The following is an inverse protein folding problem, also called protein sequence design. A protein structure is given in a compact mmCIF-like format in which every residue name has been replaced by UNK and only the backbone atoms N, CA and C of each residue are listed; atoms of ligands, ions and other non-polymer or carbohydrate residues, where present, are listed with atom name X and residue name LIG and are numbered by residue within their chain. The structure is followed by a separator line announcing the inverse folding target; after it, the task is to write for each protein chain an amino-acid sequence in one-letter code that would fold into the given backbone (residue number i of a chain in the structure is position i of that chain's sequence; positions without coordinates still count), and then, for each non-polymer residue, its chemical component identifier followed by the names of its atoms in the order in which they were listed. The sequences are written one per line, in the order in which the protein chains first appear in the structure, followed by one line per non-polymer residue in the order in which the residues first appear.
data_IF_681620024369
#
_entry.id   IF_681620024369
#
_cell.length_a   1.000
_cell.length_b   1.000
_cell.length_c   1.000
_cell.angle_alpha   90.00
_cell.angle_beta   90.00
_cell.angle_gamma   90.00
#
_symmetry.space_group_name_H-M   'P 1'
#
loop_
_entity.id
_entity.type
_entity.pdbx_description
1 polymer ?
#
# COMPACT_ATOMS: atom_id res chain seq x y z
N UNK A 1 -16.23 -14.17 -8.22
CA UNK A 1 -15.41 -12.95 -7.96
C UNK A 1 -15.44 -11.99 -9.41
N UNK A 2 -15.81 -11.01 -9.56
CA UNK A 2 -16.04 -9.93 -10.40
C UNK A 2 -14.98 -8.62 -10.11
N UNK A 3 -13.73 -8.76 -11.28
CA UNK A 3 -12.94 -7.20 -10.77
C UNK A 3 -13.38 -6.63 -11.54
N UNK A 4 -13.26 -5.14 -11.11
CA UNK A 4 -13.65 -3.88 -11.85
C UNK A 4 -12.75 -2.83 -11.36
N UNK A 5 -12.80 -1.78 -12.07
CA UNK A 5 -11.58 -0.61 -11.69
C UNK A 5 -10.11 -1.04 -12.77
N UNK A 6 -9.89 -0.93 -14.02
CA UNK A 6 -8.59 -1.46 -14.74
C UNK A 6 -8.25 -0.40 -15.40
N UNK A 7 -8.43 0.87 -15.27
CA UNK A 7 -8.33 2.29 -15.54
C UNK A 7 -6.67 2.55 -15.59
N UNK A 8 -6.08 2.21 -14.62
CA UNK A 8 -4.75 2.20 -13.93
C UNK A 8 -3.88 0.95 -13.78
N UNK A 9 -4.58 -0.50 -13.98
CA UNK A 9 -3.27 -1.56 -14.46
C UNK A 9 -2.37 -1.26 -15.48
N UNK A 10 -0.95 -1.84 -14.76
CA UNK A 10 0.09 -2.08 -15.04
C UNK A 10 0.56 -3.65 -14.95
N UNK A 11 1.83 -3.62 -15.58
CA UNK A 11 3.06 -4.81 -15.52
C UNK A 11 3.62 -3.96 -14.30
N UNK A 12 3.67 -4.36 -13.25
CA UNK A 12 4.35 -4.95 -12.22
C UNK A 12 5.59 -6.15 -11.28
N UNK A 13 6.44 -6.12 -10.64
CA UNK A 13 6.93 -7.09 -9.96
C UNK A 13 5.71 -8.04 -8.81
N UNK A 14 5.28 -9.06 -9.01
CA UNK A 14 3.97 -9.81 -8.25
C UNK A 14 3.99 -9.50 -7.11
N UNK A 15 4.61 -8.76 -6.21
CA UNK A 15 4.22 -9.06 -4.78
C UNK A 15 3.73 -7.34 -4.80
N UNK A 16 3.79 -6.55 -5.85
CA UNK A 16 3.22 -5.28 -5.66
C UNK A 16 1.86 -4.80 -5.42
N UNK A 17 0.92 -6.12 -5.51
CA UNK A 17 -0.74 -6.04 -5.57
C UNK A 17 -0.59 -6.47 -3.89
N UNK A 18 0.04 -7.12 -3.20
CA UNK A 18 -0.22 -7.55 -2.01
C UNK A 18 0.01 -6.41 -1.02
N UNK A 19 1.07 -5.50 -1.65
CA UNK A 19 1.42 -4.07 -1.19
C UNK A 19 0.34 -3.06 -1.09
N UNK A 20 -0.37 -2.84 -1.65
CA UNK A 20 -1.09 -2.22 -2.63
C UNK A 20 -2.76 -2.57 -1.76
N UNK A 21 -2.70 -3.29 -1.35
CA UNK A 21 -3.82 -4.36 -0.37
C UNK A 21 -3.66 -4.11 0.96
N UNK A 22 -1.70 -4.09 1.43
CA UNK A 22 -1.85 -3.21 2.61
C UNK A 22 -2.45 -1.91 3.17
N UNK A 23 -2.30 -1.22 2.38
CA UNK A 23 -3.04 0.59 2.16
C UNK A 23 -4.26 0.64 2.51
N UNK A 24 -5.27 -0.74 1.96
CA UNK A 24 -6.45 -0.99 2.28
C UNK A 24 -6.92 -1.32 3.41
N UNK A 25 -5.83 -2.47 3.60
CA UNK A 25 -6.23 -3.03 5.14
C UNK A 25 -5.99 -2.38 6.36
N UNK A 26 -4.95 -1.82 5.91
CA UNK A 26 -4.42 -0.27 7.10
C UNK A 26 -5.72 0.87 7.37
N UNK A 27 -6.18 1.51 6.08
CA UNK A 27 -6.98 2.23 5.70
C UNK A 27 -8.96 1.31 6.73
N UNK A 28 -8.71 0.31 6.65
CA UNK A 28 -10.13 -0.44 7.00
C UNK A 28 -9.81 -0.72 8.60
N UNK A 29 -8.79 -0.33 8.96
CA UNK A 29 -8.56 -0.04 10.70
C UNK A 29 -7.44 -1.29 11.06
N UNK A 30 -6.79 -1.86 10.00
CA UNK A 30 -5.66 -3.16 10.57
C UNK A 30 -4.37 -2.04 11.12
N UNK A 31 -3.59 -2.49 12.15
CA UNK A 31 -2.05 -2.35 12.36
C UNK A 31 -1.32 -2.02 11.15
N UNK A 32 -0.38 -1.41 10.58
CA UNK A 32 0.89 -2.04 9.80
C UNK A 32 0.96 -3.38 10.29
N UNK A 33 1.37 -3.56 11.50
CA UNK A 33 2.63 -5.07 11.53
C UNK A 33 1.06 -6.08 11.28
N UNK A 34 0.06 -6.34 11.88
CA UNK A 34 -1.07 -7.22 11.10
C UNK A 34 -1.53 -7.06 9.84
N UNK A 35 -1.17 -6.11 9.05
CA UNK A 35 -1.38 -6.03 7.46
C UNK A 35 -0.37 -6.98 6.97
N UNK A 36 1.28 -6.97 7.58
CA UNK A 36 2.16 -7.33 7.11
C UNK A 36 2.00 -9.03 7.26
N UNK A 37 1.69 -9.13 8.76
CA UNK A 37 1.52 -10.75 8.73
C UNK A 37 0.55 -11.17 7.80
N UNK A 38 -0.48 -10.40 7.66
CA UNK A 38 -1.24 -10.90 6.40
C UNK A 38 -1.21 -11.48 5.32
N UNK A 39 0.18 -10.35 4.89
CA UNK A 39 0.72 -10.71 3.38
C UNK A 39 1.48 -11.57 3.43
N UNK A 40 1.77 -12.16 4.81
CA UNK A 40 2.85 -13.48 4.30
C UNK A 40 1.90 -14.61 4.07
N UNK A 41 0.90 -14.67 4.24
CA UNK A 41 0.37 -15.73 3.74
C UNK A 41 -0.02 -15.75 1.89
N UNK A 42 0.63 -14.69 1.46
CA UNK A 42 0.29 -14.33 -0.16
C UNK A 42 1.56 -14.60 -0.49
N UNK A 43 1.74 -15.95 -1.18
CA UNK A 43 2.94 -16.34 -2.19
C UNK A 43 3.70 -15.05 -2.57
N UNK A 44 3.63 -14.64 -3.57
CA UNK A 44 4.06 -13.60 -4.01
C UNK A 44 4.79 -12.67 -3.47
N UNK A 45 4.19 -12.52 -1.85
CA UNK A 45 5.03 -10.98 -1.02
C UNK A 45 6.24 -11.62 -0.69
N UNK A 46 6.58 -12.98 -0.35
CA UNK A 46 8.04 -13.08 -0.04
C UNK A 46 9.37 -13.00 -1.43
N UNK A 47 8.93 -12.49 -2.28
CA UNK A 47 9.65 -11.95 -3.48
C UNK A 47 10.42 -10.82 -3.18
N UNK A 48 9.40 -9.66 -2.00
CA UNK A 48 10.11 -8.60 -1.46
C UNK A 48 11.09 -8.70 -0.69
N UNK A 49 11.91 -7.76 -0.82
CA UNK A 49 12.97 -8.10 -0.10
C UNK A 49 12.24 -6.80 1.81
N UNK A 50 13.33 -7.10 2.64
CA UNK A 50 12.60 -5.68 3.61
C UNK A 50 13.21 -4.44 3.11
N UNK A 51 14.05 -4.31 2.42
CA UNK A 51 14.38 -2.86 2.17
C UNK A 51 13.45 -2.76 0.56
N UNK A 52 13.14 -3.81 -0.19
CA UNK A 52 11.68 -3.17 -1.18
C UNK A 52 10.38 -3.06 -0.70
N UNK A 53 9.88 -3.18 0.63
CA UNK A 53 8.86 -3.28 0.84
C UNK A 53 8.99 -1.74 1.61
N UNK A 54 9.79 -1.70 2.40
CA UNK A 54 10.23 0.09 2.69
C UNK A 54 9.94 1.09 1.63
N UNK A 55 10.78 0.59 0.76
CA UNK A 55 10.95 1.79 -0.05
C UNK A 55 9.77 1.94 -1.26
N UNK A 56 9.15 0.57 -1.35
CA UNK A 56 7.63 0.85 -1.59
C UNK A 56 6.54 1.58 -0.86
N UNK A 57 6.34 1.09 0.55
CA UNK A 57 5.75 2.04 1.54
C UNK A 57 5.98 3.95 1.30
N UNK A 58 7.40 4.07 1.26
CA UNK A 58 8.04 5.72 0.99
C UNK A 58 7.81 6.19 -0.58
N UNK A 59 7.49 5.03 -1.55
CA UNK A 59 7.01 5.52 -2.83
C UNK A 59 5.84 5.61 -2.58
N UNK A 60 4.82 5.20 -2.33
CA UNK A 60 3.83 4.89 -2.50
C UNK A 60 3.00 6.34 -1.39
N UNK A 61 3.88 6.19 -0.65
CA UNK A 61 2.80 7.84 0.48
C UNK A 61 3.26 9.02 -0.43
N UNK A 62 4.42 9.02 -0.94
CA UNK A 62 4.91 10.10 -2.08
C UNK A 62 3.91 10.41 -2.75
N UNK A 63 3.03 9.53 -3.82
CA UNK A 63 2.18 9.34 -4.85
C UNK A 63 0.90 9.85 -3.85
N UNK A 64 0.48 9.20 -3.21
CA UNK A 64 -0.60 9.98 -2.37
C UNK A 64 -0.60 11.12 -1.73
N UNK A 65 0.76 11.93 -1.39
CA UNK A 65 0.45 13.25 -0.90
C UNK A 65 0.56 13.81 -2.35
N UNK A 66 1.26 13.52 -3.35
CA UNK A 66 1.06 14.24 -4.54
C UNK A 66 -0.37 14.45 -4.77
N UNK A 67 -1.03 12.98 -5.07
CA UNK A 67 -2.63 13.14 -5.53
C UNK A 67 -3.33 13.80 -4.56
N UNK A 68 -3.23 13.77 -3.61
CA UNK A 68 -3.97 14.75 -2.67
C UNK A 68 -4.21 16.17 -2.63
N UNK A 69 -2.70 16.49 -2.76
CA UNK A 69 -2.59 18.09 -3.08
C UNK A 69 -3.19 18.30 -4.57
N UNK A 70 -2.75 17.58 -5.66
CA UNK A 70 -2.87 18.38 -6.60
C UNK A 70 -4.09 17.72 -7.29
N UNK A 71 -4.90 16.96 -6.88
CA UNK A 71 -5.81 16.89 -7.64
C UNK A 71 -6.83 15.61 -5.84
N UNK A 72 -7.51 16.69 -5.34
CA UNK A 72 -8.16 15.94 -4.31
C UNK A 72 -9.31 15.30 -4.47
N UNK A 73 -9.64 14.23 -3.96
CA UNK A 73 -10.87 13.45 -3.75
C UNK A 73 -10.88 13.22 -2.26
N UNK A 74 -12.09 12.94 -2.21
CA UNK A 74 -12.84 12.42 -0.58
C UNK A 74 -12.34 11.70 0.18
N UNK A 75 -11.83 10.08 -0.54
CA UNK A 75 -11.41 8.76 -0.75
C UNK A 75 -9.80 8.75 -0.12
N UNK A 76 -9.29 9.52 -0.88
CA UNK A 76 -7.71 9.77 -0.75
C UNK A 76 -7.25 10.40 0.45
N UNK A 77 -7.73 11.37 1.31
CA UNK A 77 -7.12 11.61 2.65
C UNK A 77 -6.95 10.19 3.64
N UNK A 78 -7.84 9.26 3.52
CA UNK A 78 -7.68 8.00 4.47
C UNK A 78 -6.55 7.28 3.91
N UNK A 79 -6.44 7.06 2.45
CA UNK A 79 -5.13 6.40 2.08
C UNK A 79 -3.73 6.58 2.14
N UNK A 80 -4.03 7.98 1.90
CA UNK A 80 -2.89 9.19 2.13
C UNK A 80 -2.32 8.01 4.05
N UNK A 81 -3.42 8.64 4.74
CA UNK A 81 -2.86 8.25 6.24
C UNK A 81 -2.74 6.98 6.28
N UNK A 82 -3.38 5.74 5.99
CA UNK A 82 -2.54 4.39 5.88
C UNK A 82 -1.48 4.44 5.23
N UNK A 83 -1.17 4.92 4.49
CA UNK A 83 0.37 5.13 3.57
C UNK A 83 1.38 5.38 4.83
N UNK A 84 0.84 6.80 5.42
CA UNK A 84 1.35 7.76 6.43
C UNK A 84 1.76 6.41 7.78
N UNK A 85 0.92 6.01 7.68
CA UNK A 85 1.13 5.22 9.27
C UNK A 85 1.78 3.77 9.27
N UNK A 86 2.23 3.43 7.69
CA UNK A 86 2.60 1.92 7.26
C UNK A 86 4.31 2.73 7.35
N UNK A 87 4.60 3.78 6.45
CA UNK A 87 5.55 4.16 6.21
C UNK A 87 6.24 4.76 7.92
N UNK A 88 5.69 5.25 9.16
CA UNK A 88 6.30 5.28 10.51
C UNK A 88 6.56 4.17 10.91
N UNK A 89 5.36 2.92 10.74
CA UNK A 89 5.91 2.08 11.55
C UNK A 89 7.37 1.37 11.04
N UNK A 90 7.33 1.01 9.45
CA UNK A 90 8.61 0.77 8.79
C UNK A 90 10.00 1.21 9.21
N UNK A 91 9.93 2.22 9.50
CA UNK A 91 11.05 3.17 9.33
C UNK A 91 11.21 3.90 11.35
N UNK A 92 10.45 3.79 12.15
CA UNK A 92 10.36 3.56 13.56
C UNK A 92 11.01 1.96 14.37
#
# INVERSE_FOLDING_TARGET
MRVVDWAWSRAAVPWLDAGFSLLRLIDAGHSPDAAERWAEDVETWHGASSDDRTAFAVAVLGIWEFLQRDQPLPHRERLTDAARRWVRWRLG
#
